data_IF_937695306761
#
_entry.id   IF_937695306761
#
_cell.length_a   1.000
_cell.length_b   1.000
_cell.length_c   1.000
_cell.angle_alpha   90.00
_cell.angle_beta   90.00
_cell.angle_gamma   90.00
#
_symmetry.space_group_name_H-M   'P 1'
#
loop_
_entity.id
_entity.type
_entity.pdbx_description
1 polymer ?
#
# COMPACT_ATOMS: atom_id res chain seq x y z
N UNK A 1 -0.14 40.55 11.42
CA UNK A 1 0.36 39.12 11.99
C UNK A 1 0.06 37.56 10.61
N UNK A 2 -0.19 37.03 10.23
CA UNK A 2 -0.75 36.59 8.87
C UNK A 2 -1.17 35.25 9.67
N UNK A 3 -2.66 34.68 8.73
CA UNK A 3 -3.73 33.58 9.36
C UNK A 3 -3.40 32.47 8.57
N UNK A 4 -2.41 32.89 7.66
CA UNK A 4 -2.02 31.89 6.30
C UNK A 4 -1.07 31.03 6.83
N UNK A 5 -0.26 30.38 8.11
CA UNK A 5 0.72 29.75 8.59
C UNK A 5 -0.06 28.39 9.39
N UNK A 6 -1.21 28.25 9.43
CA UNK A 6 -1.67 27.24 10.00
C UNK A 6 -1.98 26.27 9.34
N UNK A 7 -2.58 26.47 7.90
CA UNK A 7 -2.71 24.74 6.76
C UNK A 7 -1.36 24.04 6.67
N UNK A 8 -0.45 23.35 7.86
CA UNK A 8 0.48 22.30 7.13
C UNK A 8 -0.09 21.92 6.13
N UNK A 9 0.59 21.87 5.32
CA UNK A 9 0.44 20.94 4.27
C UNK A 9 -0.08 19.71 4.33
N UNK A 10 -1.20 18.89 4.05
CA UNK A 10 -1.86 17.62 4.64
C UNK A 10 -0.92 16.82 3.54
N UNK A 11 0.47 16.17 4.08
CA UNK A 11 1.12 15.45 3.40
C UNK A 11 0.38 14.11 2.82
N UNK A 12 -0.72 13.84 2.06
CA UNK A 12 -1.20 12.43 0.73
C UNK A 12 0.08 11.54 0.73
N UNK A 13 -0.50 10.61 1.16
CA UNK A 13 0.31 9.27 0.60
C UNK A 13 0.27 9.34 -0.79
N UNK A 14 0.55 8.14 -1.30
CA UNK A 14 0.38 7.33 -2.43
C UNK A 14 0.33 6.26 -2.70
N UNK A 15 -0.07 5.52 -3.56
CA UNK A 15 -0.51 3.99 -3.91
C UNK A 15 0.24 4.02 -5.35
N UNK A 16 1.32 2.89 -4.95
CA UNK A 16 2.14 2.43 -6.11
C UNK A 16 1.53 1.12 -6.49
N UNK A 17 1.28 0.54 -7.35
CA UNK A 17 1.91 -0.79 -8.06
C UNK A 17 3.11 -0.92 -8.54
N UNK A 18 3.79 -1.93 -7.78
CA UNK A 18 5.03 -2.50 -7.20
C UNK A 18 5.38 -3.60 -8.02
N UNK A 19 6.38 -4.28 -8.89
CA UNK A 19 6.97 -5.74 -9.23
C UNK A 19 7.39 -6.30 -7.69
N UNK A 20 8.14 -7.31 -7.89
CA UNK A 20 8.56 -8.09 -6.96
C UNK A 20 10.21 -7.77 -6.82
N UNK A 21 10.68 -7.08 -7.50
CA UNK A 21 12.00 -6.54 -7.45
C UNK A 21 12.26 -5.60 -6.88
N UNK A 22 11.09 -4.32 -6.62
CA UNK A 22 10.95 -3.03 -5.83
C UNK A 22 11.33 -3.20 -4.96
N UNK A 23 12.82 -2.15 -4.24
CA UNK A 23 12.72 -2.70 -2.99
C UNK A 23 11.29 -1.22 -1.99
N UNK A 24 11.36 -2.12 -0.99
CA UNK A 24 10.29 -1.23 -0.23
C UNK A 24 10.87 -0.90 1.57
N UNK A 25 10.24 0.33 1.58
CA UNK A 25 11.05 0.81 3.33
C UNK A 25 10.73 -0.02 3.98
N UNK A 26 12.10 -0.18 4.99
CA UNK A 26 11.82 -1.47 5.95
C UNK A 26 10.90 -1.12 7.10
N UNK A 27 10.47 -0.19 7.57
CA UNK A 27 9.53 -0.13 8.12
C UNK A 27 8.23 0.45 7.85
N UNK A 28 8.05 -0.74 7.03
CA UNK A 28 6.29 -0.83 6.36
C UNK A 28 5.39 -1.71 6.93
N UNK A 29 4.14 -2.19 7.34
CA UNK A 29 3.14 -3.03 7.57
C UNK A 29 3.18 -3.81 6.46
N UNK A 30 3.28 -5.21 6.45
CA UNK A 30 3.24 -6.27 5.12
C UNK A 30 2.06 -7.52 5.52
N UNK A 31 0.91 -7.26 4.89
CA UNK A 31 0.46 -8.40 4.45
C UNK A 31 0.69 -8.70 3.28
N UNK A 32 -0.05 -10.57 3.17
CA UNK A 32 -0.04 -11.30 2.03
C UNK A 32 -1.05 -11.96 1.92
N UNK A 33 -1.28 -11.93 0.88
CA UNK A 33 -3.15 -12.48 0.64
C UNK A 33 -2.32 -13.85 -0.19
N UNK A 34 -1.64 -14.10 -0.73
CA UNK A 34 -1.40 -15.16 -1.26
C UNK A 34 0.36 -15.84 -1.09
N UNK A 35 0.08 -17.30 -1.39
CA UNK A 35 1.66 -18.33 -1.08
C UNK A 35 1.71 -18.88 0.00
N UNK A 36 3.35 -18.82 0.30
CA UNK A 36 3.84 -19.68 1.68
C UNK A 36 4.10 -18.22 2.75
N UNK A 37 3.61 -18.48 3.79
CA UNK A 37 2.99 -17.59 5.05
C UNK A 37 4.93 -16.89 5.11
N UNK A 38 4.91 -15.69 5.26
CA UNK A 38 6.38 -15.08 5.70
C UNK A 38 5.70 -14.65 7.16
N UNK A 39 6.87 -14.89 7.65
CA UNK A 39 7.25 -14.79 9.34
C UNK A 39 6.63 -13.56 9.71
N UNK A 40 7.13 -12.39 8.98
CA UNK A 40 7.19 -10.63 9.44
C UNK A 40 5.48 -10.10 8.06
N UNK A 41 4.77 -11.45 7.61
CA UNK A 41 3.87 -10.97 6.78
C UNK A 41 2.34 -11.25 7.51
N UNK A 42 1.54 -10.12 7.76
CA UNK A 42 -0.13 -11.09 8.12
C UNK A 42 -0.69 -11.38 7.19
N UNK A 43 -1.24 -12.76 7.72
CA UNK A 43 -1.90 -13.50 6.12
C UNK A 43 -3.19 -13.37 5.88
N UNK A 44 -3.50 -13.16 5.02
CA UNK A 44 -5.14 -12.53 4.41
C UNK A 44 -5.45 -12.73 2.99
N UNK A 45 -5.24 -14.19 3.36
CA UNK A 45 -6.42 -15.09 2.24
C UNK A 45 -7.85 -14.62 1.44
N UNK A 46 -8.23 -13.54 1.62
CA UNK A 46 -9.50 -13.26 1.76
C UNK A 46 -9.54 -11.39 1.67
N UNK A 47 -10.82 -10.99 0.72
CA UNK A 47 -10.83 -9.44 0.72
C UNK A 47 -11.38 -8.72 2.26
N UNK A 48 -12.11 -9.65 2.65
CA UNK A 48 -12.66 -9.21 3.97
C UNK A 48 -11.52 -9.35 5.47
N UNK A 49 -10.54 -10.17 5.51
CA UNK A 49 -9.54 -10.39 6.07
C UNK A 49 -8.47 -8.90 5.97
N UNK A 50 -8.46 -8.80 4.48
CA UNK A 50 -7.38 -7.40 4.10
C UNK A 50 -8.13 -5.85 4.85
N UNK A 51 -10.02 -6.01 5.00
CA UNK A 51 -10.14 -4.78 5.12
C UNK A 51 -9.97 -4.82 6.58
N UNK A 52 -10.28 -5.76 7.35
CA UNK A 52 -9.79 -5.51 9.33
C UNK A 52 -8.51 -5.49 9.20
N UNK A 53 -7.16 -6.15 8.71
CA UNK A 53 -6.28 -5.92 9.02
C UNK A 53 -5.91 -4.18 8.75
N UNK A 54 -6.21 -3.85 7.43
CA UNK A 54 -5.93 -2.78 7.24
C UNK A 54 -6.81 -1.65 8.05
N UNK A 55 -7.92 -1.61 8.62
CA UNK A 55 -8.85 -1.08 9.42
C UNK A 55 -7.63 -1.15 10.89
N UNK A 56 -7.13 -1.90 11.46
CA UNK A 56 -6.54 -2.03 12.94
C UNK A 56 -5.44 -1.58 12.27
N UNK A 57 -4.19 -1.29 11.20
CA UNK A 57 -3.43 -0.65 11.12
C UNK A 57 -3.82 0.87 10.82
N UNK A 58 -5.29 1.53 10.68
CA UNK A 58 -5.64 2.51 10.90
C UNK A 58 -5.69 3.11 12.10
N UNK A 59 -6.27 2.36 12.61
CA UNK A 59 -6.58 2.50 14.17
C UNK A 59 -5.05 2.73 15.22
N UNK A 60 -3.99 1.88 14.63
CA UNK A 60 -3.01 1.74 15.96
C UNK A 60 -1.85 2.51 14.95
N UNK A 61 -1.60 2.56 13.89
CA UNK A 61 -1.11 3.05 13.40
C UNK A 61 0.33 3.98 13.53
N UNK A 62 1.41 2.82 13.84
CA UNK A 62 2.38 2.46 14.10
C UNK A 62 3.58 2.92 13.10
N UNK A 63 2.93 2.71 11.59
CA UNK A 63 3.66 2.83 10.08
C UNK A 63 3.41 3.44 9.48
N UNK A 64 3.87 4.36 8.79
CA UNK A 64 3.42 5.55 7.93
C UNK A 64 3.15 4.60 6.24
N UNK A 65 3.40 3.34 6.02
CA UNK A 65 3.34 2.69 4.83
C UNK A 65 2.94 1.26 5.23
N UNK A 66 2.31 0.56 4.20
CA UNK A 66 1.47 -0.78 3.75
C UNK A 66 1.93 -1.45 2.68
N UNK A 67 2.42 -2.57 2.65
CA UNK A 67 2.68 -3.35 1.69
C UNK A 67 1.96 -4.82 1.92
N UNK A 68 1.12 -4.46 0.03
CA UNK A 68 -0.30 -6.07 -0.07
C UNK A 68 0.55 -6.74 -1.03
N UNK A 69 1.32 -7.90 -0.63
CA UNK A 69 1.89 -8.88 -1.66
C UNK A 69 0.88 -9.51 -2.26
N UNK A 70 1.30 -9.78 -3.22
CA UNK A 70 0.36 -10.57 -4.11
C UNK A 70 -1.62 -10.16 -4.29
N UNK A 71 -2.06 -8.78 -4.29
CA UNK A 71 -2.78 -8.51 -4.25
C UNK A 71 -3.90 -8.30 -5.28
N UNK A 72 -3.65 -9.02 -6.40
CA UNK A 72 -4.08 -9.54 -7.60
C UNK A 72 -5.04 -10.76 -7.22
N UNK A 73 -4.53 -11.69 -6.45
CA UNK A 73 -5.14 -12.77 -5.91
C UNK A 73 -6.66 -12.66 -5.38
N UNK A 74 -6.60 -11.43 -5.06
CA UNK A 74 -8.02 -11.32 -4.22
C UNK A 74 -8.86 -10.57 -5.43
N UNK A 75 -10.49 -10.86 -5.25
CA UNK A 75 -11.11 -9.97 -5.66
C UNK A 75 -11.59 -8.89 -5.08
N UNK A 76 -11.62 -8.02 -5.44
CA UNK A 76 -12.07 -6.85 -4.15
C UNK A 76 -12.54 -5.77 -4.87
N UNK A 77 -13.42 -5.47 -4.04
CA UNK A 77 -14.56 -4.90 -4.17
C UNK A 77 -14.33 -3.09 -4.73
N UNK A 78 -15.14 -2.45 -4.75
CA UNK A 78 -14.96 -0.71 -4.89
C UNK A 78 -15.29 -0.12 -3.29
N UNK A 79 -15.44 -1.32 -2.18
CA UNK A 79 -14.89 -0.13 -1.21
C UNK A 79 -13.65 -0.87 -0.60
N UNK A 80 -13.11 -1.80 -1.11
CA UNK A 80 -11.45 -1.61 -0.90
C UNK A 80 -10.87 -0.33 -1.62
N UNK A 81 -11.50 0.02 -2.59
CA UNK A 81 -10.44 1.06 -3.48
C UNK A 81 -10.83 2.08 -2.78
N UNK A 82 -12.33 2.80 -2.18
CA UNK A 82 -12.11 3.57 -1.05
C UNK A 82 -11.62 3.74 0.14
N UNK A 83 -11.26 2.17 0.51
CA UNK A 83 -10.69 2.26 1.24
C UNK A 83 -8.82 2.78 1.36
N UNK A 84 -8.37 2.40 0.49
CA UNK A 84 -7.19 2.60 -0.93
C UNK A 84 -7.08 4.36 -0.55
N UNK A 85 -7.97 4.85 -1.42
CA UNK A 85 -8.08 6.08 -1.31
C UNK A 85 -8.02 6.75 0.46
N UNK A 86 -8.78 6.63 1.12
CA UNK A 86 -9.23 7.28 2.30
C UNK A 86 -7.64 6.74 3.33
N UNK A 87 -7.01 5.71 2.99
CA UNK A 87 -5.64 6.05 3.39
C UNK A 87 -4.50 6.65 2.95
N UNK A 88 -4.99 6.87 1.49
CA UNK A 88 -4.11 7.93 1.08
C UNK A 88 -4.17 9.21 1.40
N UNK A 89 -5.80 9.77 1.45
CA UNK A 89 -5.95 10.82 2.08
C UNK A 89 -5.56 11.40 3.91
N UNK A 90 -5.29 10.13 4.78
CA UNK A 90 -4.52 10.07 6.07
C UNK A 90 -2.95 9.96 5.76
N UNK A 91 -2.07 9.72 4.71
CA UNK A 91 -0.93 9.87 4.93
C UNK A 91 -0.51 9.19 4.52
N UNK A 92 -0.70 7.89 4.21
CA UNK A 92 -0.37 6.57 4.35
C UNK A 92 0.06 5.90 2.70
N UNK A 93 1.44 5.75 2.29
CA UNK A 93 1.65 5.13 1.53
C UNK A 93 1.37 3.48 1.27
N UNK A 94 0.70 3.01 0.17
CA UNK A 94 0.26 1.94 -0.69
C UNK A 94 0.90 1.60 -1.50
N UNK A 95 1.73 0.36 -1.19
CA UNK A 95 2.02 -0.68 -2.14
C UNK A 95 1.58 -1.74 -2.18
N UNK A 96 1.07 -1.93 -3.73
CA UNK A 96 0.66 -3.18 -3.99
C UNK A 96 1.67 -3.78 -4.97
N UNK A 97 2.61 -4.88 -4.44
CA UNK A 97 3.27 -5.91 -5.45
C UNK A 97 2.12 -7.01 -6.19
N UNK A 98 2.83 -6.98 -6.78
CA UNK A 98 2.02 -8.12 -8.62
C UNK A 98 3.19 -8.73 -9.22
N UNK A 99 2.97 -9.40 -9.59
CA UNK A 99 3.49 -10.65 -10.51
C UNK A 99 3.29 -10.45 -11.45
N UNK A 100 2.63 -9.46 -12.14
CA UNK A 100 2.60 -8.92 -13.79
C UNK A 100 1.53 -9.16 -14.89
N UNK A 101 0.33 -9.41 -14.20
CA UNK A 101 -0.81 -10.01 -14.87
C UNK A 101 -2.18 -8.85 -15.03
N UNK A 102 -2.15 -8.09 -13.72
CA UNK A 102 -2.78 -6.51 -13.41
C UNK A 102 -2.05 -5.80 -13.87
N UNK A 103 -2.85 -4.82 -14.62
CA UNK A 103 -2.83 -2.99 -14.27
C UNK A 103 -3.90 -2.75 -12.97
N UNK A 104 -3.25 -1.71 -12.30
CA UNK A 104 -4.26 -1.37 -11.22
C UNK A 104 -4.24 0.05 -11.41
N UNK A 105 -5.28 0.31 -12.47
CA UNK A 105 -5.76 1.73 -13.13
C UNK A 105 -6.01 3.19 -11.72
N UNK A 106 -5.84 2.43 -10.34
CA UNK A 106 -5.69 3.38 -9.70
C UNK A 106 -4.67 3.72 -8.95
N UNK A 107 -3.08 3.07 -8.94
CA UNK A 107 -2.01 3.27 -8.75
C UNK A 107 -1.31 3.81 -9.57
N UNK A 108 0.13 4.48 -8.85
CA UNK A 108 1.15 4.57 -9.90
C UNK A 108 2.03 3.87 -10.12
N UNK A 109 2.37 3.37 -11.23
CA UNK A 109 3.53 2.08 -11.52
C UNK A 109 4.70 2.70 -11.16
N UNK A 110 5.46 1.83 -10.10
CA UNK A 110 6.93 1.72 -10.15
C UNK A 110 7.44 0.82 -10.39
N UNK A 111 8.46 1.05 -11.38
CA UNK A 111 8.98 0.09 -11.94
C UNK A 111 11.04 0.37 -10.98
N UNK A 112 11.13 -0.77 -10.60
CA UNK A 112 12.65 -0.37 -9.90
C UNK A 112 13.61 0.12 -11.34
N UNK A 113 14.25 1.37 -10.70
CA UNK A 113 15.54 2.32 -11.93
C UNK A 113 16.39 1.00 -11.91
N UNK A 114 16.76 0.57 -12.44
CA UNK A 114 17.59 -0.05 -13.04
C UNK A 114 18.57 1.15 -13.42
N UNK A 115 19.12 1.48 -11.88
CA UNK A 115 20.90 2.37 -12.27
C UNK A 115 21.41 0.99 -13.22
N UNK A 116 21.51 1.23 -14.13
CA UNK A 116 23.25 0.53 -14.90
C UNK A 116 23.47 2.23 -15.31
N UNK A 117 24.03 2.41 -14.76
CA UNK A 117 25.20 3.93 -15.48
C UNK A 117 26.21 3.47 -16.21
N UNK A 118 26.04 2.76 -17.56
CA UNK A 118 26.90 2.96 -18.35
C UNK A 118 27.59 4.44 -18.41
#
# INVERSE_FOLDING_TARGET
MNRIDGLRRKQFGKIYQIDRSYDVPKNIFKIQTYGIRRADHAACPSSECLRQELGEFLAHRIHRSVLIDSVETLAYDKKMIVLFKYMNIEGVDIYLRTTGMRNVWYADKKLQHNENPV
#
